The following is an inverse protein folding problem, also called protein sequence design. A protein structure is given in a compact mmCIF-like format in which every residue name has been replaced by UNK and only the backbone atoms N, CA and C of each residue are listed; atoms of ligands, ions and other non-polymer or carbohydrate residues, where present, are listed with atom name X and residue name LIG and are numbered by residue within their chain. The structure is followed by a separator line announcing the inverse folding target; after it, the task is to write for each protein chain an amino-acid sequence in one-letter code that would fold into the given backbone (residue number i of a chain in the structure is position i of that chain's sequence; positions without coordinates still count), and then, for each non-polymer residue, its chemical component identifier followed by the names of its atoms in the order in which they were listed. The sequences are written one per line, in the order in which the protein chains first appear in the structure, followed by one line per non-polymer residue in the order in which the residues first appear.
data_IF_659722277150
#
_entry.id   IF_659722277150
#
_cell.length_a   1.000
_cell.length_b   1.000
_cell.length_c   1.000
_cell.angle_alpha   90.00
_cell.angle_beta   90.00
_cell.angle_gamma   90.00
#
_symmetry.space_group_name_H-M   'P 1'
#
loop_
_entity.id
_entity.type
_entity.pdbx_description
1 polymer ?
#
# COMPACT_ATOMS: atom_id res chain seq x y z
N UNK A 1 18.21 6.20 -14.94
CA UNK A 1 17.50 5.24 -14.81
C UNK A 1 17.30 4.95 -13.93
N UNK A 2 15.53 4.39 -12.74
CA UNK A 2 15.10 4.45 -11.68
C UNK A 2 15.76 3.09 -11.49
N UNK A 3 16.40 3.26 -10.02
CA UNK A 3 17.56 2.07 -9.29
C UNK A 3 15.84 1.57 -7.90
N UNK A 4 16.35 0.18 -8.09
CA UNK A 4 15.35 -0.56 -6.88
C UNK A 4 15.06 0.03 -5.94
N UNK A 5 16.14 1.17 -5.19
CA UNK A 5 16.12 1.83 -4.06
C UNK A 5 15.06 2.96 -4.01
N UNK A 6 15.13 3.49 -5.16
CA UNK A 6 13.92 4.52 -5.66
C UNK A 6 12.31 4.49 -5.37
N UNK A 7 12.54 2.97 -6.22
CA UNK A 7 11.18 2.77 -5.86
C UNK A 7 10.86 2.11 -4.12
N UNK A 8 11.56 1.81 -3.36
CA UNK A 8 11.53 1.33 -2.10
C UNK A 8 11.33 2.56 -1.66
N UNK A 9 12.14 3.37 -1.45
CA UNK A 9 11.93 4.71 -0.86
C UNK A 9 10.50 5.30 -1.64
N UNK A 10 9.92 5.57 -2.69
CA UNK A 10 8.66 5.90 -2.65
C UNK A 10 7.63 5.06 -2.44
N UNK A 11 7.77 3.88 -1.66
CA UNK A 11 6.84 3.05 -1.21
C UNK A 11 6.69 3.57 -0.19
N UNK A 12 7.36 4.39 0.61
CA UNK A 12 7.80 5.50 1.67
C UNK A 12 7.74 3.77 2.72
N UNK A 13 8.59 3.31 3.14
CA UNK A 13 8.38 2.07 3.94
C UNK A 13 8.05 2.74 5.95
N UNK A 14 8.59 3.92 6.34
CA UNK A 14 7.83 4.16 7.17
C UNK A 14 7.10 4.56 7.87
N UNK A 15 6.12 4.55 6.47
CA UNK A 15 4.62 4.78 6.80
C UNK A 15 3.78 3.35 6.51
N UNK A 16 4.52 2.26 5.88
CA UNK A 16 4.00 0.87 6.47
C UNK A 16 3.69 0.27 7.85
N UNK A 17 3.87 0.74 8.50
CA UNK A 17 3.35 1.16 10.50
C UNK A 17 2.27 1.04 10.17
N UNK A 18 1.57 2.17 9.74
CA UNK A 18 -0.03 2.93 9.48
C UNK A 18 -0.92 1.47 8.81
N UNK A 19 0.21 0.38 8.08
CA UNK A 19 -0.86 -1.01 8.02
C UNK A 19 -0.55 -1.60 8.56
N UNK A 20 0.35 -2.06 9.11
CA UNK A 20 0.60 -3.62 9.99
C UNK A 20 -0.23 -2.99 11.45
N UNK A 21 0.07 -2.20 12.03
CA UNK A 21 -0.54 -2.09 13.13
C UNK A 21 -1.94 -2.24 13.40
N UNK A 22 -3.30 -2.39 12.52
CA UNK A 22 -4.32 -2.40 12.41
C UNK A 22 -4.54 -3.87 12.15
N UNK A 23 -3.75 -3.99 11.29
CA UNK A 23 -4.16 -5.76 10.50
C UNK A 23 -3.72 -6.51 11.96
N UNK A 24 -2.74 -5.95 12.93
CA UNK A 24 -2.15 -6.89 13.92
C UNK A 24 -3.23 -6.97 14.98
N UNK A 25 -3.86 -5.79 15.42
CA UNK A 25 -4.65 -6.25 16.23
C UNK A 25 -6.45 -6.30 15.88
N UNK A 26 -6.42 -6.45 14.54
CA UNK A 26 -7.63 -7.38 13.83
C UNK A 26 -7.84 -8.95 14.24
N UNK A 27 -5.70 -9.31 13.78
CA UNK A 27 -5.91 -10.51 13.91
C UNK A 27 -5.65 -11.09 15.17
N UNK A 28 -5.45 -10.33 16.35
CA UNK A 28 -5.36 -10.84 17.71
C UNK A 28 -6.80 -10.81 18.12
N UNK A 29 -7.64 -9.61 18.06
CA UNK A 29 -9.14 -9.81 18.18
C UNK A 29 -9.73 -10.90 17.48
N UNK A 30 -9.79 -11.71 16.45
CA UNK A 30 -10.17 -12.49 15.30
C UNK A 30 -9.62 -13.69 16.53
N UNK A 31 -8.52 -14.10 16.72
CA UNK A 31 -8.27 -15.26 17.59
C UNK A 31 -8.58 -15.22 18.78
N UNK A 32 -8.61 -14.00 19.05
CA UNK A 32 -9.47 -14.14 20.88
C UNK A 32 -10.75 -14.45 20.74
N UNK A 33 -11.84 -14.09 19.77
CA UNK A 33 -13.03 -14.45 19.40
C UNK A 33 -13.29 -15.55 19.15
N UNK A 34 -12.65 -16.10 17.82
CA UNK A 34 -12.71 -17.30 17.03
C UNK A 34 -11.75 -18.52 17.92
N UNK A 35 -10.93 -18.45 18.89
CA UNK A 35 -9.99 -19.36 19.71
C UNK A 35 -9.35 -19.88 18.75
N UNK A 36 -8.88 -19.65 17.42
CA UNK A 36 -7.91 -20.36 16.71
C UNK A 36 -7.78 -18.84 15.21
N UNK A 37 -6.42 -19.25 15.18
CA UNK A 37 -5.12 -18.16 14.18
C UNK A 37 -5.09 -18.47 12.92
N UNK A 38 -5.89 -17.92 12.08
CA UNK A 38 -5.24 -18.13 10.35
C UNK A 38 -4.55 -17.10 9.75
N UNK A 39 -3.33 -18.14 9.67
CA UNK A 39 -2.06 -17.49 9.07
C UNK A 39 -2.11 -16.90 7.73
N UNK A 40 -2.97 -18.00 6.83
CA UNK A 40 -3.65 -17.76 5.51
C UNK A 40 -4.20 -16.36 5.42
N UNK A 41 -5.34 -16.24 6.30
CA UNK A 41 -6.23 -14.87 6.71
C UNK A 41 -5.52 -13.89 6.88
N UNK A 42 -4.75 -14.04 8.02
CA UNK A 42 -3.56 -12.66 8.16
C UNK A 42 -2.70 -12.36 7.38
N UNK A 43 -2.12 -13.21 6.77
CA UNK A 43 -0.95 -12.87 5.33
C UNK A 43 -1.49 -11.99 4.32
N UNK A 44 -3.05 -12.81 4.08
CA UNK A 44 -3.10 -12.09 2.65
C UNK A 44 -3.89 -10.53 3.16
N UNK A 45 -4.15 -10.22 4.39
CA UNK A 45 -4.58 -8.91 4.88
C UNK A 45 -3.83 -8.45 5.54
N UNK A 46 -2.58 -8.73 5.70
CA UNK A 46 -1.05 -7.68 5.69
C UNK A 46 -0.84 -7.70 4.00
N UNK A 47 -0.96 -8.64 4.05
CA UNK A 47 -0.48 -8.21 2.04
C UNK A 47 -1.05 -7.37 1.02
N UNK A 48 -2.61 -7.14 1.33
CA UNK A 48 -3.48 -6.34 0.70
C UNK A 48 -3.51 -4.78 1.40
N UNK A 49 -3.32 -5.04 2.56
CA UNK A 49 -3.12 -3.12 3.15
C UNK A 49 -1.63 -3.03 2.76
N UNK A 50 -0.73 -3.30 2.66
CA UNK A 50 0.74 -3.46 2.43
C UNK A 50 0.48 -2.67 1.05
N UNK A 51 0.10 -3.57 0.25
CA UNK A 51 -0.01 -2.95 -1.26
C UNK A 51 -0.63 -1.52 -1.44
N UNK A 52 -2.10 -1.55 -0.74
CA UNK A 52 -2.95 -0.53 -0.34
C UNK A 52 -1.99 0.89 -0.56
N UNK A 53 -1.25 0.75 0.96
CA UNK A 53 -0.68 1.92 1.10
C UNK A 53 0.93 2.11 0.36
N UNK A 54 0.97 1.07 -0.28
CA UNK A 54 2.51 1.91 -1.14
C UNK A 54 1.57 2.30 -2.75
N UNK A 55 0.73 1.54 -2.70
CA UNK A 55 -0.10 2.31 -4.04
C UNK A 55 -0.35 3.90 -3.96
N UNK A 56 -1.34 4.02 -2.49
CA UNK A 56 -1.90 5.65 -2.38
C UNK A 56 -0.47 6.52 -2.16
N UNK A 57 1.02 5.77 -1.86
CA UNK A 57 2.01 6.42 -1.36
C UNK A 57 2.43 6.83 -2.95
N UNK A 58 2.19 5.84 -4.31
CA UNK A 58 2.89 6.12 -5.77
C UNK A 58 1.13 7.10 -6.03
N UNK A 59 0.04 7.11 -6.06
CA UNK A 59 -0.70 8.47 -6.51
C UNK A 59 -0.15 9.31 -5.76
N UNK A 60 0.06 9.67 -4.65
CA UNK A 60 0.48 10.80 -3.48
C UNK A 60 1.63 11.19 -4.63
N UNK A 61 2.96 10.46 -5.24
CA UNK A 61 3.72 10.72 -5.82
C UNK A 61 3.66 11.48 -7.19
N UNK A 62 3.01 10.58 -8.14
CA UNK A 62 2.53 11.41 -9.32
C UNK A 62 1.63 12.26 -9.64
N UNK A 63 0.87 12.25 -8.09
CA UNK A 63 -0.38 13.34 -8.37
C UNK A 63 0.56 15.12 -7.81
N UNK A 64 0.97 14.76 -6.81
CA UNK A 64 1.66 15.86 -6.26
C UNK A 64 2.65 16.47 -7.75
N UNK A 65 3.19 15.75 -8.08
CA UNK A 65 4.04 15.93 -9.07
C UNK A 65 3.28 17.04 -10.36
N UNK A 66 2.12 16.26 -10.93
CA UNK A 66 1.21 17.18 -11.55
C UNK A 66 0.66 18.42 -11.26
N UNK A 67 0.17 18.41 -9.81
CA UNK A 67 0.14 19.92 -9.04
C UNK A 67 0.89 20.83 -8.61
N UNK A 68 2.18 20.61 -8.78
CA UNK A 68 3.36 21.61 -8.92
C UNK A 68 3.97 21.57 -7.68
N UNK A 69 2.96 20.73 -6.40
CA UNK A 69 3.30 20.69 -5.09
C UNK A 69 4.81 20.44 -4.57
N UNK A 70 5.62 19.68 -5.61
CA UNK A 70 6.95 19.41 -5.48
C UNK A 70 8.06 20.60 -5.35
N UNK A 71 8.13 20.87 -4.62
CA UNK A 71 9.14 22.48 -4.75
C UNK A 71 10.54 22.31 -4.58
N UNK A 72 11.81 22.83 -4.34
CA UNK A 72 13.01 22.77 -3.94
C UNK A 72 12.88 22.49 -2.22
N UNK A 73 11.98 23.16 -1.71
CA UNK A 73 11.76 23.28 -0.04
C UNK A 73 11.35 22.10 0.55
N UNK A 74 11.03 21.01 -0.41
CA UNK A 74 10.35 19.99 0.29
C UNK A 74 10.71 18.69 0.93
N UNK A 75 10.98 18.91 2.55
CA UNK A 75 11.25 18.30 3.30
C UNK A 75 10.82 17.13 3.44
N UNK A 76 11.73 15.61 2.93
CA UNK A 76 11.15 14.08 3.05
C UNK A 76 11.88 13.16 2.29
N UNK A 77 11.40 12.14 2.20
CA UNK A 77 11.69 11.35 1.43
C UNK A 77 11.86 11.53 0.07
N UNK A 78 13.13 11.03 -1.14
CA UNK A 78 12.75 10.78 -2.63
C UNK A 78 11.55 10.50 -2.95
N UNK A 79 10.79 11.31 -3.96
CA UNK A 79 9.59 10.95 -4.83
C UNK A 79 10.78 10.70 -5.79
N UNK A 80 10.02 9.47 -7.03
CA UNK A 80 10.01 9.11 -8.10
C UNK A 80 10.23 10.55 -9.10
N UNK A 81 9.13 11.28 -9.30
CA UNK A 81 8.77 12.02 -9.84
C UNK A 81 9.29 13.45 -9.75
N UNK A 82 9.50 13.50 -8.37
CA UNK A 82 10.44 15.20 -7.99
C UNK A 82 11.34 15.19 -8.61
N UNK A 83 12.14 13.95 -8.10
CA UNK A 83 13.98 13.63 -8.51
C UNK A 83 14.34 13.51 -10.06
N UNK A 84 13.53 13.03 -10.63
CA UNK A 84 13.34 13.05 -12.37
C UNK A 84 13.58 11.80 -12.36
N UNK A 85 13.21 10.70 -11.32
CA UNK A 85 14.04 9.41 -11.68
C UNK A 85 13.01 8.51 -12.25
N UNK A 86 11.77 9.13 -12.34
CA UNK A 86 10.79 8.21 -12.95
C UNK A 86 9.60 9.49 -13.52
N UNK A 87 8.76 9.02 -14.91
CA UNK A 87 7.75 10.04 -15.15
C UNK A 87 6.45 9.60 -14.27
N UNK A 88 5.72 10.61 -14.32
CA UNK A 88 4.15 10.40 -13.43
C UNK A 88 3.37 9.61 -13.92
N UNK A 89 3.35 9.64 -15.28
CA UNK A 89 2.51 8.50 -15.86
C UNK A 89 3.10 6.58 -15.64
N UNK A 90 3.96 6.81 -15.83
CA UNK A 90 4.76 5.40 -14.85
C UNK A 90 4.38 5.33 -13.38
N UNK A 91 4.79 6.22 -12.05
CA UNK A 91 4.53 6.16 -11.20
C UNK A 91 3.13 5.70 -10.87
N UNK A 92 2.37 6.27 -11.46
CA UNK A 92 0.79 5.99 -11.72
C UNK A 92 0.20 4.54 -12.00
N UNK A 93 0.72 4.23 -13.23
CA UNK A 93 0.88 2.65 -13.85
C UNK A 93 1.48 1.95 -12.59
N UNK A 94 2.69 2.15 -11.77
CA UNK A 94 3.19 1.30 -10.59
C UNK A 94 1.96 1.54 -9.59
N UNK A 95 1.04 2.51 -9.49
CA UNK A 95 0.08 2.69 -8.39
C UNK A 95 -1.24 1.63 -8.66
N UNK A 96 -1.52 1.50 -9.78
CA UNK A 96 -2.33 0.74 -10.01
C UNK A 96 -2.18 -0.97 -10.47
N UNK A 97 -1.32 -1.03 -10.81
CA UNK A 97 -0.77 -2.26 -10.04
C UNK A 97 -0.43 -2.97 -8.81
N UNK A 98 0.09 -2.24 -8.19
CA UNK A 98 -0.38 -2.37 -6.68
C UNK A 98 -1.33 -2.71 -6.40
N UNK A 99 -2.54 -1.96 -6.81
CA UNK A 99 -3.73 -2.11 -6.45
C UNK A 99 -4.41 -3.06 -6.49
N UNK A 100 -3.72 -3.76 -7.96
CA UNK A 100 -4.18 -5.16 -8.61
C UNK A 100 -3.13 -6.03 -7.69
N UNK A 101 -2.61 -5.73 -7.49
CA UNK A 101 -1.95 -7.49 -6.37
C UNK A 101 -2.65 -6.69 -4.79
N UNK A 102 -3.22 -5.77 -4.22
CA UNK A 102 -4.00 -5.67 -3.41
C UNK A 102 -5.19 -6.18 -3.63
N UNK A 103 -5.86 -5.82 -4.47
CA UNK A 103 -7.17 -7.35 -4.89
C UNK A 103 -7.33 -8.41 -4.91
N UNK A 104 -5.75 -8.83 -5.73
CA UNK A 104 -5.82 -10.04 -5.42
C UNK A 104 -5.75 -10.75 -4.49
N UNK A 105 -4.88 -10.04 -3.46
CA UNK A 105 -4.90 -10.48 -1.74
C UNK A 105 -6.28 -10.71 -1.23
N UNK A 106 -6.95 -9.63 -1.51
CA UNK A 106 -8.26 -9.68 -1.49
C UNK A 106 -9.46 -10.58 -1.51
N UNK A 107 -9.31 -11.15 -2.40
CA UNK A 107 -10.14 -12.94 -3.03
C UNK A 107 -10.04 -13.59 -1.75
N UNK A 108 -9.00 -14.14 -1.23
CA UNK A 108 -9.19 -15.48 -0.46
C UNK A 108 -9.88 -14.89 0.58
N UNK A 109 -10.04 -13.42 0.65
CA UNK A 109 -10.61 -12.62 2.62
C UNK A 109 -12.23 -12.79 2.03
N UNK A 110 -12.45 -12.33 1.02
CA UNK A 110 -13.71 -12.14 0.58
C UNK A 110 -14.80 -13.38 0.62
N UNK A 111 -13.62 -14.64 -0.23
CA UNK A 111 -13.89 -15.78 0.08
C UNK A 111 -14.31 -16.53 1.38
N UNK A 112 -13.83 -15.98 2.26
CA UNK A 112 -13.91 -16.97 3.62
C UNK A 112 -15.11 -16.11 4.20
N UNK A 113 -15.36 -14.64 3.90
CA UNK A 113 -15.99 -14.08 5.17
C UNK A 113 -17.04 -12.89 4.29
N UNK A 114 -17.05 -13.30 2.92
CA UNK A 114 -18.54 -12.57 2.23
C UNK A 114 -18.73 -11.38 1.51
N UNK A 115 -19.22 -10.56 1.69
CA UNK A 115 -19.69 -8.72 1.09
C UNK A 115 -19.03 -8.17 1.97
N UNK A 116 -18.84 -8.14 3.30
CA UNK A 116 -18.41 -7.23 4.11
C UNK A 116 -17.25 -6.84 4.23
N UNK A 117 -16.44 -7.79 3.25
CA UNK A 117 -14.53 -7.19 3.35
C UNK A 117 -15.17 -6.49 1.87
N UNK A 118 -15.96 -5.93 1.09
CA UNK A 118 -15.79 -5.29 -0.26
C UNK A 118 -16.48 -3.59 0.85
N UNK A 119 -17.37 -3.65 1.75
CA UNK A 119 -17.70 -3.09 1.89
C UNK A 119 -16.27 -1.69 2.65
N UNK A 120 -15.80 -2.63 3.68
CA UNK A 120 -14.81 -2.06 4.58
C UNK A 120 -13.24 -1.92 4.24
N UNK A 121 -13.07 -2.66 2.78
CA UNK A 121 -12.22 -2.01 1.82
C UNK A 121 -11.02 -3.06 1.76
#
# INVERSE_FOLDING_TARGET
MTSLFDWISAARPKTLGAAIAPVAVGCALAAKISGTFNWTLALCTLGSCGALQIATNFFNDALDSIKGADTQARIGPRRNTASGAAPARTVTIAAWLMLGVATLLAVPLFQARGLPILFIG
#
